data_IF_490986246764
#
_entry.id   IF_490986246764
#
_cell.length_a   1.000
_cell.length_b   1.000
_cell.length_c   1.000
_cell.angle_alpha   90.00
_cell.angle_beta   90.00
_cell.angle_gamma   90.00
#
_symmetry.space_group_name_H-M   'P 1'
#
loop_
_entity.id
_entity.type
_entity.pdbx_description
1 polymer ?
#
# COMPACT_ATOMS: atom_id res chain seq x y z
N UNK A 1 31.37 -5.33 2.51
CA UNK A 1 29.69 -5.43 2.66
C UNK A 1 29.05 -6.12 1.28
N UNK A 2 28.20 -6.66 1.33
CA UNK A 2 27.62 -7.64 0.18
C UNK A 2 26.47 -7.09 -0.30
N UNK A 3 25.51 -6.70 0.49
CA UNK A 3 23.89 -6.27 0.40
C UNK A 3 24.12 -4.85 0.66
N UNK A 4 23.45 -3.76 0.14
CA UNK A 4 23.36 -2.32 0.59
C UNK A 4 21.81 -1.70 -0.06
N UNK A 5 21.65 -1.00 1.36
CA UNK A 5 20.87 -0.20 0.69
C UNK A 5 21.01 1.13 0.82
N UNK A 6 20.56 2.15 -0.13
CA UNK A 6 20.63 3.34 -0.83
C UNK A 6 19.61 4.33 -0.83
N UNK A 7 19.38 4.82 0.05
CA UNK A 7 17.96 5.76 -0.13
C UNK A 7 18.37 7.52 0.11
N UNK A 8 17.95 7.95 -1.50
CA UNK A 8 18.28 9.25 -1.76
C UNK A 8 17.34 9.82 -2.21
N UNK A 9 16.94 11.29 -1.85
CA UNK A 9 15.98 12.16 -2.85
C UNK A 9 15.92 12.03 -4.16
N UNK A 10 14.77 12.75 -4.80
CA UNK A 10 15.02 12.41 -6.36
C UNK A 10 16.11 13.28 -7.15
N UNK A 11 16.68 13.38 -7.98
CA UNK A 11 17.32 13.98 -8.16
C UNK A 11 19.10 14.40 -7.76
N UNK A 12 18.66 12.99 -7.21
CA UNK A 12 20.42 13.31 -5.99
C UNK A 12 21.79 12.48 -7.33
N UNK A 13 21.67 12.21 -8.18
CA UNK A 13 22.26 11.74 -8.66
C UNK A 13 22.59 10.03 -8.73
N UNK A 14 21.91 9.37 -8.14
CA UNK A 14 21.66 7.99 -8.19
C UNK A 14 22.11 7.28 -9.04
N UNK A 15 21.30 7.33 -10.45
CA UNK A 15 21.05 6.17 -11.89
C UNK A 15 23.15 6.39 -12.33
N UNK A 16 23.24 8.10 -12.25
CA UNK A 16 25.02 8.27 -12.54
C UNK A 16 25.65 7.55 -11.97
N UNK A 17 25.72 7.70 -11.18
CA UNK A 17 26.74 7.39 -9.55
C UNK A 17 26.68 5.54 -9.50
N UNK A 18 25.42 4.73 -10.14
CA UNK A 18 25.53 3.70 -9.83
C UNK A 18 25.95 3.33 -11.58
N UNK A 19 25.80 3.76 -12.31
CA UNK A 19 26.06 3.36 -13.92
C UNK A 19 27.61 3.61 -13.76
N UNK A 20 28.36 4.12 -13.04
CA UNK A 20 29.72 4.67 -12.74
C UNK A 20 30.06 3.19 -12.20
N UNK A 21 29.48 2.41 -10.86
CA UNK A 21 29.98 2.10 -10.29
C UNK A 21 30.07 0.30 -10.78
N UNK A 22 29.02 0.38 -11.98
CA UNK A 22 28.21 -0.74 -12.76
C UNK A 22 29.87 -0.78 -13.55
N UNK A 23 29.85 0.40 -14.52
CA UNK A 23 30.92 0.15 -15.28
C UNK A 23 32.47 -0.40 -14.66
N UNK A 24 32.46 -0.17 -13.60
CA UNK A 24 33.87 0.54 -13.17
C UNK A 24 34.28 -1.46 -12.50
N UNK A 25 32.68 -1.94 -12.13
CA UNK A 25 32.93 -3.76 -11.69
C UNK A 25 32.76 -4.34 -13.27
N UNK A 26 32.55 -4.00 -14.11
CA UNK A 26 32.65 -4.49 -15.28
C UNK A 26 33.64 -4.68 -15.76
N UNK A 27 34.47 -3.47 -15.56
CA UNK A 27 35.86 -3.86 -16.43
C UNK A 27 37.17 -3.80 -15.29
N UNK A 28 37.30 -3.32 -13.89
CA UNK A 28 38.53 -3.25 -13.20
C UNK A 28 37.76 -3.84 -11.60
N UNK A 29 37.23 -4.73 -11.69
CA UNK A 29 36.56 -5.20 -10.04
C UNK A 29 37.39 -6.05 -9.83
N UNK A 30 38.40 -6.56 -10.80
CA UNK A 30 39.69 -7.75 -10.51
C UNK A 30 39.25 -8.97 -10.60
N UNK A 31 37.65 -9.12 -10.87
CA UNK A 31 36.94 -10.34 -10.63
C UNK A 31 37.45 -11.17 -12.20
N UNK A 32 37.49 -12.40 -12.54
CA UNK A 32 37.42 -12.87 -13.62
C UNK A 32 36.17 -12.92 -14.05
N UNK A 33 35.50 -13.06 -15.80
CA UNK A 33 34.45 -12.61 -15.88
C UNK A 33 33.34 -12.35 -15.22
N UNK A 34 33.23 -11.25 -14.65
CA UNK A 34 32.33 -10.66 -14.19
C UNK A 34 30.73 -10.54 -14.47
N UNK A 35 29.84 -10.54 -13.98
CA UNK A 35 28.47 -10.59 -14.26
C UNK A 35 27.89 -9.34 -13.26
N UNK A 36 27.66 -8.25 -14.07
CA UNK A 36 26.81 -7.41 -13.46
C UNK A 36 25.56 -7.42 -14.18
N UNK A 37 24.64 -6.43 -13.38
CA UNK A 37 23.10 -7.04 -13.75
C UNK A 37 22.91 -5.62 -13.14
N UNK A 38 21.37 -4.86 -13.79
CA UNK A 38 21.15 -3.66 -13.62
C UNK A 38 19.41 -4.07 -13.63
N UNK A 39 18.78 -4.23 -12.66
CA UNK A 39 17.48 -4.74 -12.31
C UNK A 39 16.37 -3.42 -11.81
N UNK A 40 15.26 -3.64 -12.44
CA UNK A 40 14.50 -2.65 -12.17
C UNK A 40 12.78 -3.12 -12.32
N UNK A 41 11.90 -2.61 -11.88
CA UNK A 41 10.71 -2.60 -11.52
C UNK A 41 10.14 -3.64 -13.26
N UNK A 42 10.57 -2.72 -14.09
CA UNK A 42 10.23 -3.38 -15.35
C UNK A 42 11.47 -2.95 -16.41
N UNK A 43 12.36 -3.40 -17.70
CA UNK A 43 13.35 -3.75 -17.99
C UNK A 43 13.16 -2.48 -19.10
N UNK A 44 12.25 -1.60 -19.32
CA UNK A 44 12.75 -0.09 -20.26
C UNK A 44 13.41 0.64 -18.66
N UNK A 45 12.97 0.90 -17.16
CA UNK A 45 13.10 1.31 -16.44
C UNK A 45 15.03 0.89 -16.14
N UNK A 46 14.78 -0.43 -15.99
CA UNK A 46 16.40 -0.36 -15.78
C UNK A 46 17.65 -0.31 -17.41
N UNK A 47 16.81 -0.15 -18.99
CA UNK A 47 17.70 0.35 -19.94
C UNK A 47 18.13 1.76 -19.19
N UNK A 48 17.35 2.63 -18.89
CA UNK A 48 17.87 4.03 -18.34
C UNK A 48 19.40 3.76 -17.77
N UNK A 49 19.63 3.20 -17.08
CA UNK A 49 20.38 2.59 -16.39
C UNK A 49 22.41 2.28 -17.43
N UNK A 50 21.46 1.71 -18.38
CA UNK A 50 22.30 0.84 -19.32
C UNK A 50 22.71 1.90 -20.25
N UNK A 51 21.47 2.92 -20.45
CA UNK A 51 21.84 4.18 -21.30
C UNK A 51 22.83 5.08 -20.64
N UNK A 52 22.98 5.30 -19.58
CA UNK A 52 23.47 6.13 -18.98
C UNK A 52 25.10 5.72 -18.89
N UNK A 53 25.02 4.43 -18.88
CA UNK A 53 26.75 3.35 -18.63
C UNK A 53 27.11 3.66 -20.32
N UNK A 54 25.97 3.67 -21.51
CA UNK A 54 26.59 3.76 -22.69
C UNK A 54 26.77 5.09 -23.41
N UNK A 55 26.35 6.15 -22.62
CA UNK A 55 26.74 7.93 -22.89
C UNK A 55 27.91 7.82 -22.38
N UNK A 56 28.21 7.29 -21.00
CA UNK A 56 29.72 7.86 -20.18
C UNK A 56 30.70 6.87 -21.00
N UNK A 57 30.64 5.34 -22.07
CA UNK A 57 31.16 5.25 -22.79
C UNK A 57 31.74 5.40 -23.96
N UNK A 58 30.69 6.55 -24.32
CA UNK A 58 30.87 7.57 -25.59
C UNK A 58 31.74 8.49 -25.79
N UNK A 59 31.63 9.22 -24.31
CA UNK A 59 32.28 10.20 -23.88
C UNK A 59 33.90 10.15 -24.02
N UNK A 60 34.31 8.70 -23.53
CA UNK A 60 35.49 8.46 -22.95
C UNK A 60 36.13 7.36 -24.22
N UNK A 61 36.97 7.71 -25.14
CA UNK A 61 37.81 6.41 -25.77
C UNK A 61 38.26 5.61 -25.42
N UNK A 62 38.93 5.52 -24.59
CA UNK A 62 39.51 4.39 -23.86
C UNK A 62 38.35 3.57 -23.63
N UNK A 63 37.49 3.87 -22.77
CA UNK A 63 36.30 3.02 -22.43
C UNK A 63 35.53 2.53 -23.99
N UNK A 64 35.41 3.54 -24.64
CA UNK A 64 35.19 3.15 -25.89
C UNK A 64 35.81 1.75 -27.14
N UNK A 65 36.98 1.60 -26.23
CA UNK A 65 37.84 0.77 -27.00
C UNK A 65 37.62 -0.64 -26.34
N UNK A 66 37.82 -0.71 -25.03
CA UNK A 66 37.62 -1.84 -23.68
C UNK A 66 35.95 -2.62 -24.31
N UNK A 67 35.07 -1.73 -24.20
CA UNK A 67 33.68 -2.54 -24.20
C UNK A 67 32.77 -2.33 -25.36
N UNK A 68 32.78 -3.47 -25.58
CA UNK A 68 31.60 -3.13 -26.60
C UNK A 68 29.87 -4.05 -26.58
N UNK A 69 29.70 -2.44 -27.15
CA UNK A 69 28.03 -2.22 -26.96
C UNK A 69 26.83 -2.87 -28.19
N UNK A 70 26.23 -3.42 -27.05
CA UNK A 70 24.97 -4.29 -27.64
C UNK A 70 23.87 -3.57 -27.03
N UNK A 71 22.33 -3.88 -27.49
CA UNK A 71 21.14 -3.09 -27.51
C UNK A 71 20.73 -2.89 -25.64
N UNK A 72 20.96 -4.60 -25.65
CA UNK A 72 20.43 -4.93 -24.06
C UNK A 72 21.53 -5.05 -22.93
N UNK A 73 22.77 -4.93 -23.65
CA UNK A 73 24.45 -5.64 -22.54
C UNK A 73 25.45 -5.37 -23.17
N UNK A 74 26.00 -5.24 -22.59
CA UNK A 74 27.71 -4.69 -23.21
C UNK A 74 28.52 -5.84 -22.61
N UNK A 75 29.83 -6.08 -23.39
CA UNK A 75 30.56 -7.19 -22.96
C UNK A 75 31.98 -6.34 -22.70
N UNK A 76 33.00 -7.00 -22.17
CA UNK A 76 34.13 -6.35 -21.45
C UNK A 76 35.25 -7.90 -21.85
N UNK A 77 36.09 -7.38 -23.67
CA UNK A 77 36.72 -8.45 -23.96
C UNK A 77 37.83 -8.59 -22.50
N UNK A 78 38.31 -7.74 -22.14
CA UNK A 78 40.04 -7.59 -21.27
C UNK A 78 39.18 -8.65 -19.96
N UNK A 79 38.29 -7.96 -19.48
CA UNK A 79 37.36 -8.67 -18.18
C UNK A 79 37.16 -10.26 -18.54
N UNK A 80 36.80 -10.29 -19.54
CA UNK A 80 35.51 -11.31 -20.13
C UNK A 80 34.49 -11.03 -19.63
N UNK A 81 34.17 -9.93 -18.91
CA UNK A 81 32.66 -9.40 -18.05
C UNK A 81 31.81 -9.47 -18.91
N UNK A 82 30.52 -9.45 -18.56
CA UNK A 82 29.30 -8.99 -19.09
C UNK A 82 28.02 -8.06 -18.28
N UNK A 83 27.60 -7.32 -18.51
CA UNK A 83 26.45 -6.35 -18.00
C UNK A 83 25.31 -6.39 -18.73
N UNK A 84 23.92 -6.92 -18.28
CA UNK A 84 22.61 -7.11 -18.82
C UNK A 84 21.73 -6.61 -17.64
N UNK A 85 20.23 -6.33 -18.33
CA UNK A 85 19.48 -5.56 -17.88
C UNK A 85 18.69 -6.74 -17.68
N UNK A 86 18.06 -7.23 -16.34
CA UNK A 86 17.18 -7.80 -15.80
C UNK A 86 15.66 -6.98 -15.77
N UNK A 87 14.60 -8.07 -16.11
CA UNK A 87 13.28 -7.20 -15.33
C UNK A 87 13.12 -7.88 -13.97
N UNK A 88 12.24 -7.34 -13.21
CA UNK A 88 11.92 -8.23 -11.69
C UNK A 88 11.46 -10.06 -11.51
N UNK A 89 11.41 -10.29 -13.01
CA UNK A 89 10.48 -12.19 -13.14
C UNK A 89 11.79 -12.61 -12.68
N UNK A 90 11.44 -13.01 -11.06
CA UNK A 90 12.45 -13.63 -10.03
C UNK A 90 12.89 -15.17 -10.87
N UNK A 91 12.38 -15.54 -11.58
CA UNK A 91 12.13 -16.88 -12.34
C UNK A 91 13.53 -17.15 -13.22
N UNK A 92 13.75 -16.05 -13.71
CA UNK A 92 14.62 -15.62 -14.53
C UNK A 92 16.40 -15.70 -13.93
N UNK A 93 16.10 -15.18 -12.57
CA UNK A 93 17.49 -14.70 -11.97
C UNK A 93 18.11 -16.58 -11.02
N UNK A 94 17.13 -17.82 -11.52
CA UNK A 94 17.90 -19.07 -10.98
C UNK A 94 19.42 -19.46 -12.00
N UNK A 95 20.11 -19.72 -10.89
CA UNK A 95 21.45 -19.71 -12.29
C UNK A 95 22.54 -18.62 -12.60
N UNK A 96 21.81 -17.68 -12.15
CA UNK A 96 22.91 -16.51 -12.80
C UNK A 96 23.94 -16.19 -11.22
N UNK A 97 25.24 -16.28 -11.16
CA UNK A 97 26.29 -15.83 -10.46
C UNK A 97 26.63 -14.50 -10.51
N UNK A 98 25.99 -13.26 -10.00
CA UNK A 98 26.59 -12.03 -9.80
C UNK A 98 27.69 -11.59 -9.49
N UNK A 99 28.53 -10.80 -9.91
CA UNK A 99 29.64 -10.25 -9.18
C UNK A 99 29.17 -8.69 -8.53
N UNK A 100 27.98 -8.29 -9.50
CA UNK A 100 27.48 -6.84 -8.89
C UNK A 100 26.15 -6.88 -9.61
N UNK A 101 25.74 -6.56 -8.44
CA UNK A 101 23.93 -6.67 -9.12
C UNK A 101 23.04 -4.95 -8.37
N UNK A 102 22.71 -3.77 -9.13
CA UNK A 102 21.81 -2.54 -9.05
C UNK A 102 20.41 -3.38 -9.17
N UNK A 103 19.71 -2.54 -7.65
CA UNK A 103 18.49 -2.99 -7.57
C UNK A 103 17.65 -1.30 -8.01
N UNK A 104 17.46 -1.10 -8.98
CA UNK A 104 17.05 0.57 -9.07
C UNK A 104 15.51 0.55 -8.59
N UNK A 105 15.24 1.76 -7.79
CA UNK A 105 14.09 2.04 -7.58
C UNK A 105 13.04 0.93 -6.73
N UNK A 106 13.60 0.31 -6.15
CA UNK A 106 13.16 -0.67 -4.75
C UNK A 106 11.82 -0.66 -4.28
N UNK A 107 11.32 0.43 -4.11
CA UNK A 107 10.07 0.78 -3.80
C UNK A 107 9.06 0.15 -4.59
N UNK A 108 9.56 0.12 -6.32
CA UNK A 108 8.46 -0.12 -6.87
C UNK A 108 8.28 -2.01 -7.05
N UNK A 109 9.72 -2.44 -6.71
CA UNK A 109 9.17 -3.70 -6.68
C UNK A 109 8.25 -4.07 -5.98
N UNK A 110 7.67 -5.60 -5.97
CA UNK A 110 6.30 -6.27 -5.65
C UNK A 110 7.05 -6.70 -4.20
N UNK A 111 7.82 -7.85 -4.75
CA UNK A 111 8.53 -8.70 -3.38
C UNK A 111 10.15 -8.40 -3.38
N UNK A 112 10.59 -9.22 -2.97
CA UNK A 112 12.28 -10.07 -2.78
C UNK A 112 12.63 -10.94 -3.69
N UNK A 113 11.49 -11.98 -4.28
CA UNK A 113 12.08 -12.95 -5.24
C UNK A 113 13.14 -12.90 -5.78
N UNK A 114 13.11 -12.28 -6.89
CA UNK A 114 14.26 -11.72 -7.85
C UNK A 114 16.17 -11.45 -6.70
N UNK A 115 15.49 -10.48 -5.70
CA UNK A 115 16.86 -10.11 -4.91
C UNK A 115 17.44 -11.26 -4.05
N UNK A 116 16.62 -11.81 -3.83
CA UNK A 116 16.72 -13.59 -2.80
C UNK A 116 17.63 -14.48 -4.01
N UNK A 117 17.08 -14.20 -5.20
CA UNK A 117 17.75 -15.70 -5.93
C UNK A 117 18.86 -14.97 -6.47
N UNK A 118 19.24 -13.78 -6.47
CA UNK A 118 20.66 -13.15 -7.31
C UNK A 118 21.63 -13.00 -6.11
N UNK A 119 21.07 -12.32 -4.58
CA UNK A 119 21.62 -13.24 -3.66
C UNK A 119 22.36 -14.58 -3.13
N UNK A 120 21.37 -15.32 -3.15
CA UNK A 120 21.81 -16.73 -3.36
C UNK A 120 22.61 -17.64 -4.50
N UNK A 121 22.61 -17.02 -5.44
CA UNK A 121 23.60 -17.11 -6.56
C UNK A 121 24.53 -16.11 -6.95
N UNK A 122 25.00 -15.56 -5.78
CA UNK A 122 26.30 -14.46 -5.46
C UNK A 122 27.43 -15.52 -4.96
N UNK A 123 27.09 -16.35 -4.32
CA UNK A 123 27.56 -17.56 -3.30
C UNK A 123 29.21 -17.97 -3.74
N UNK A 124 29.18 -18.45 -5.11
CA UNK A 124 30.48 -18.42 -5.78
C UNK A 124 31.50 -17.49 -6.39
N UNK A 125 31.66 -15.89 -5.71
CA UNK A 125 31.89 -14.96 -6.07
C UNK A 125 32.87 -14.63 -4.99
N UNK A 126 33.80 -14.21 -4.90
CA UNK A 126 34.61 -13.56 -3.81
C UNK A 126 33.82 -12.08 -3.66
N UNK A 127 33.96 -11.31 -4.50
CA UNK A 127 33.69 -9.99 -3.91
C UNK A 127 32.25 -9.56 -4.54
N UNK A 128 31.41 -10.12 -4.58
CA UNK A 128 29.64 -10.19 -4.48
C UNK A 128 28.96 -9.09 -4.35
N UNK A 129 28.16 -8.06 -4.75
CA UNK A 129 27.90 -7.11 -3.86
C UNK A 129 26.21 -6.91 -4.99
N UNK A 130 25.24 -6.60 -4.26
CA UNK A 130 23.48 -6.14 -4.52
C UNK A 130 23.72 -4.60 -3.67
N UNK A 131 23.31 -3.95 -4.66
CA UNK A 131 22.75 -2.48 -4.11
C UNK A 131 21.58 -2.66 -4.33
N UNK A 132 20.53 -2.32 -3.35
CA UNK A 132 19.28 -1.59 -3.72
C UNK A 132 19.85 -0.07 -3.90
N UNK A 133 18.96 0.75 -4.56
CA UNK A 133 19.05 1.74 -4.78
C UNK A 133 17.80 2.69 -5.13
N UNK A 134 17.19 3.43 -4.05
CA UNK A 134 15.32 4.34 -4.43
C UNK A 134 15.22 5.16 -3.64
N UNK A 135 14.30 6.21 -4.00
CA UNK A 135 13.68 7.01 -2.70
C UNK A 135 12.79 5.94 -2.08
N UNK A 136 12.96 6.77 -1.10
CA UNK A 136 12.12 6.09 0.32
C UNK A 136 10.76 6.16 -0.28
N UNK A 137 9.90 4.81 0.25
CA UNK A 137 8.96 4.74 0.05
C UNK A 137 7.89 4.94 1.04
N UNK A 138 6.26 4.91 0.99
CA UNK A 138 5.58 5.18 2.04
C UNK A 138 4.52 4.12 2.91
N UNK A 139 4.49 4.20 3.56
CA UNK A 139 3.35 3.50 4.50
C UNK A 139 4.62 2.05 5.15
N UNK A 140 3.76 0.79 5.59
CA UNK A 140 5.02 -0.28 6.17
C UNK A 140 4.39 -1.78 5.13
N UNK A 141 4.01 -1.57 4.43
CA UNK A 141 3.46 -2.76 3.63
C UNK A 141 4.00 -2.77 1.96
N UNK A 142 5.50 -2.62 1.89
CA UNK A 142 6.62 -3.00 0.47
C UNK A 142 7.41 -3.94 1.30
N UNK A 143 7.89 -4.55 -0.11
CA UNK A 143 9.23 -4.98 0.10
C UNK A 143 10.57 -4.14 0.71
N UNK A 144 10.74 -2.98 0.04
CA UNK A 144 11.59 -2.18 0.84
C UNK A 144 11.34 -1.12 1.94
N UNK A 145 10.19 -1.42 2.78
CA UNK A 145 10.08 -1.51 4.07
C UNK A 145 10.52 -2.56 5.22
N UNK A 146 10.18 -3.92 4.59
CA UNK A 146 11.07 -4.65 5.19
C UNK A 146 12.90 -4.96 5.14
N UNK A 147 12.97 -4.22 4.11
CA UNK A 147 14.87 -3.79 3.74
C UNK A 147 14.87 -2.60 5.24
N UNK A 148 14.21 -1.71 5.22
CA UNK A 148 14.14 -0.55 6.08
C UNK A 148 13.84 -1.19 7.76
N UNK A 149 13.30 -1.93 7.99
CA UNK A 149 13.17 -2.35 9.44
C UNK A 149 14.34 -3.23 9.90
N UNK A 150 14.99 -4.68 8.82
CA UNK A 150 16.49 -5.00 8.52
C UNK A 150 17.16 -3.96 9.17
N UNK A 151 17.18 -2.75 8.30
CA UNK A 151 18.84 -1.96 8.49
C UNK A 151 18.42 -0.97 9.76
N UNK A 152 17.06 -1.22 10.67
CA UNK A 152 16.87 -0.57 11.79
C UNK A 152 17.33 -1.42 12.75
N UNK A 153 17.43 -2.47 12.90
CA UNK A 153 17.32 -3.76 13.81
C UNK A 153 18.61 -3.87 13.64
N UNK A 154 19.86 -3.47 12.39
CA UNK A 154 21.08 -3.57 12.36
C UNK A 154 21.90 -2.74 13.23
N UNK A 155 21.20 -2.12 12.53
CA UNK A 155 21.69 -0.37 13.51
C UNK A 155 21.32 -0.23 15.05
N UNK A 156 20.70 -0.79 15.41
CA UNK A 156 20.24 -0.67 17.01
C UNK A 156 20.78 -2.61 17.63
N UNK A 157 21.70 -2.90 16.90
CA UNK A 157 22.14 -3.94 17.62
C UNK A 157 21.93 -5.14 17.46
N UNK A 158 20.27 -5.04 17.44
CA UNK A 158 19.57 -6.62 17.35
C UNK A 158 20.17 -7.35 16.42
N UNK A 159 20.74 -7.09 15.14
CA UNK A 159 21.20 -8.25 14.29
C UNK A 159 22.66 -7.87 14.18
N UNK A 160 23.57 -8.71 14.60
CA UNK A 160 24.84 -8.02 14.10
C UNK A 160 25.21 -8.93 12.45
N UNK A 161 24.89 -7.97 11.39
CA UNK A 161 25.70 -8.59 10.19
C UNK A 161 26.33 -7.59 9.90
N UNK A 162 27.90 -8.13 9.49
CA UNK A 162 29.16 -7.34 8.92
C UNK A 162 29.02 -7.35 7.52
N UNK A 163 27.99 -8.30 6.96
CA UNK A 163 27.98 -8.20 5.30
C UNK A 163 27.00 -6.89 4.68
N UNK A 164 26.11 -6.39 5.90
CA UNK A 164 25.03 -5.31 5.60
C UNK A 164 25.58 -3.76 5.83
N UNK A 165 25.54 -3.25 4.20
CA UNK A 165 25.69 -1.82 4.62
C UNK A 165 24.63 -0.64 4.17
N UNK A 166 24.10 0.55 5.01
CA UNK A 166 23.27 1.28 4.59
C UNK A 166 23.48 2.65 4.48
N UNK A 167 22.87 3.56 3.57
CA UNK A 167 23.25 4.42 4.01
C UNK A 167 21.39 5.92 3.47
N UNK A 168 21.16 6.09 4.30
CA UNK A 168 20.31 7.43 4.34
C UNK A 168 19.59 8.52 5.46
N UNK A 169 19.61 9.63 4.44
CA UNK A 169 20.25 10.70 5.72
C UNK A 169 19.27 11.50 5.47
N UNK A 170 17.61 11.26 6.22
CA UNK A 170 16.94 12.74 5.97
C UNK A 170 17.01 13.74 6.59
N UNK A 171 16.69 14.72 6.46
CA UNK A 171 16.18 15.43 7.90
C UNK A 171 15.21 15.20 8.88
N UNK A 172 15.22 15.28 10.32
CA UNK A 172 14.45 15.33 11.11
C UNK A 172 13.18 15.22 10.84
N UNK A 173 12.19 14.57 11.10
CA UNK A 173 10.55 14.33 11.10
C UNK A 173 9.90 15.56 11.03
N UNK A 174 10.19 16.59 12.38
CA UNK A 174 9.79 17.27 13.01
C UNK A 174 10.06 18.83 12.10
N UNK A 175 10.86 18.58 11.77
CA UNK A 175 11.73 19.89 10.53
C UNK A 175 10.74 20.36 9.41
N UNK A 176 10.64 21.58 9.30
CA UNK A 176 9.49 22.18 8.40
C UNK A 176 9.90 21.54 6.95
N UNK A 177 8.97 21.18 5.99
CA UNK A 177 9.29 20.72 4.95
C UNK A 177 9.74 21.91 3.97
N UNK A 178 9.49 23.54 4.01
CA UNK A 178 9.57 24.17 3.35
C UNK A 178 11.02 25.10 4.15
N UNK A 179 11.41 24.37 5.35
CA UNK A 179 12.70 25.19 5.74
C UNK A 179 13.96 24.87 4.54
N UNK A 180 14.71 25.96 4.39
CA UNK A 180 16.03 25.87 3.73
C UNK A 180 17.05 24.81 3.95
N UNK A 181 17.33 24.93 5.61
CA UNK A 181 17.69 23.91 6.37
C UNK A 181 17.12 22.12 6.63
N UNK A 182 15.76 21.95 5.94
CA UNK A 182 15.61 20.98 5.66
C UNK A 182 16.30 19.96 4.21
N UNK A 183 16.16 21.69 3.16
CA UNK A 183 16.56 21.34 2.19
C UNK A 183 18.07 21.11 1.93
N UNK A 184 18.83 21.41 2.47
CA UNK A 184 20.54 21.43 2.95
C UNK A 184 20.66 19.39 3.17
N UNK A 185 19.85 18.93 3.55
CA UNK A 185 19.97 17.66 3.53
C UNK A 185 19.89 16.81 2.40
N UNK A 186 19.29 17.46 1.20
CA UNK A 186 19.51 16.95 -0.05
C UNK A 186 20.67 17.09 -1.02
N UNK A 187 21.47 15.88 -1.44
CA UNK A 187 22.89 15.43 -1.37
C UNK A 187 23.25 16.57 -2.44
N UNK A 188 22.40 17.12 -3.51
CA UNK A 188 22.54 17.89 -4.93
C UNK A 188 22.16 19.52 -4.24
N UNK A 189 22.10 19.78 -3.12
CA UNK A 189 21.50 21.12 -3.01
C UNK A 189 22.60 21.95 -3.08
N UNK A 190 22.63 23.32 -3.92
CA UNK A 190 23.40 24.15 -3.84
C UNK A 190 24.43 23.84 -5.02
N UNK A 191 24.42 22.79 -5.80
CA UNK A 191 25.35 22.23 -6.81
C UNK A 191 24.12 22.30 -8.18
N UNK A 192 23.43 21.16 -8.12
CA UNK A 192 22.43 21.38 -9.77
C UNK A 192 21.23 21.43 -9.18
N UNK A 193 20.53 21.33 -7.57
CA UNK A 193 19.56 21.46 -6.88
C UNK A 193 19.40 22.69 -6.80
N UNK A 194 18.87 23.78 -6.99
CA UNK A 194 18.33 25.63 -6.21
C UNK A 194 17.19 25.86 -5.37
N UNK A 195 17.58 26.62 -4.49
CA UNK A 195 15.74 27.03 -4.10
C UNK A 195 14.83 27.41 -4.50
N UNK A 196 15.08 28.16 -6.23
CA UNK A 196 13.70 28.06 -6.78
C UNK A 196 13.25 27.02 -7.11
N UNK A 197 13.91 25.81 -7.37
CA UNK A 197 13.35 24.45 -7.85
C UNK A 197 12.79 24.09 -6.77
N UNK A 198 13.07 23.97 -5.78
CA UNK A 198 12.81 23.08 -4.63
C UNK A 198 11.25 24.10 -4.04
N UNK A 199 11.16 25.00 -3.75
CA UNK A 199 10.22 26.40 -3.35
C UNK A 199 8.95 26.01 -4.23
N UNK A 200 9.35 25.79 -5.82
CA UNK A 200 8.34 25.51 -6.63
C UNK A 200 7.94 24.11 -6.42
N UNK A 201 8.51 23.28 -6.07
CA UNK A 201 8.05 21.77 -5.50
C UNK A 201 7.08 21.67 -4.47
N UNK A 202 7.54 22.73 -3.49
CA UNK A 202 6.85 22.73 -2.15
C UNK A 202 5.38 23.37 -2.62
N UNK A 203 4.98 24.16 -3.59
CA UNK A 203 3.70 24.99 -4.10
C UNK A 203 2.91 23.56 -4.96
N UNK A 204 3.92 23.07 -5.52
CA UNK A 204 2.73 21.74 -6.36
C UNK A 204 2.55 20.34 -5.98
N UNK A 205 3.29 20.04 -4.65
CA UNK A 205 3.28 18.48 -4.11
C UNK A 205 2.55 18.47 -3.07
N UNK A 206 2.10 17.64 -2.67
CA UNK A 206 1.34 17.40 -1.67
C UNK A 206 2.23 17.62 -0.17
N UNK A 207 2.25 17.85 0.72
CA UNK A 207 3.74 17.78 2.09
C UNK A 207 4.18 16.42 2.14
N UNK A 208 3.54 15.31 2.47
CA UNK A 208 4.13 13.80 2.20
C UNK A 208 5.02 13.66 1.09
N UNK A 209 4.38 14.37 -0.29
CA UNK A 209 4.88 14.14 -1.65
C UNK A 209 6.38 14.57 -1.72
N UNK A 210 6.20 15.66 -1.42
CA UNK A 210 7.58 16.60 -1.23
C UNK A 210 8.29 16.44 -0.31
N UNK A 211 8.18 15.39 0.95
CA UNK A 211 8.64 14.84 2.36
C UNK A 211 9.41 13.72 1.35
N UNK A 212 8.99 12.91 0.66
CA UNK A 212 9.13 11.79 0.10
C UNK A 212 10.41 11.82 -0.59
N UNK A 213 9.78 12.50 -1.52
CA UNK A 213 10.69 12.76 -3.01
C UNK A 213 11.99 13.63 -3.30
N UNK A 214 12.12 14.86 -2.36
CA UNK A 214 12.81 16.74 -2.15
C UNK A 214 13.63 15.80 -0.92
N UNK A 215 13.08 15.37 0.40
CA UNK A 215 13.37 15.38 1.58
C UNK A 215 14.07 13.95 1.67
N UNK A 216 13.91 13.20 1.14
CA UNK A 216 14.73 11.98 1.18
C UNK A 216 13.80 10.93 2.49
N UNK A 217 12.57 11.24 3.10
CA UNK A 217 11.89 10.97 3.92
C UNK A 217 11.21 10.15 3.97
N UNK A 218 10.77 8.95 4.87
CA UNK A 218 9.66 7.99 4.82
C UNK A 218 8.55 8.42 5.16
N UNK A 219 7.90 8.48 4.80
CA UNK A 219 6.31 8.69 4.88
C UNK A 219 4.87 7.87 5.27
N UNK A 220 4.25 8.73 5.97
CA UNK A 220 3.07 7.53 6.65
C UNK A 220 2.07 7.77 4.96
N UNK A 221 1.67 6.47 4.57
CA UNK A 221 0.59 6.76 3.65
C UNK A 221 -0.57 6.83 3.63
N UNK A 222 -1.06 6.69 5.10
CA UNK A 222 -2.30 6.87 5.30
C UNK A 222 -2.19 7.78 6.61
N UNK A 223 -3.09 8.63 6.71
CA UNK A 223 -3.81 9.50 7.31
C UNK A 223 -4.65 9.37 8.28
N UNK A 224 -5.17 9.70 9.18
CA UNK A 224 -6.61 9.13 9.70
C UNK A 224 -7.61 9.23 8.94
N UNK A 225 -8.59 8.73 8.54
CA UNK A 225 -9.46 9.40 8.04
C UNK A 225 -10.97 9.88 8.74
N UNK A 226 -11.31 9.92 10.22
CA UNK A 226 -12.30 10.60 10.75
C UNK A 226 -11.84 10.53 11.91
N UNK A 227 -12.12 11.49 12.89
CA UNK A 227 -11.73 11.27 14.27
C UNK A 227 -12.58 10.32 15.11
N UNK A 228 -13.03 10.25 16.16
CA UNK A 228 -14.03 9.48 16.62
C UNK A 228 -14.86 10.80 17.10
N UNK A 229 -14.35 12.09 17.61
CA UNK A 229 -15.15 13.10 18.09
C UNK A 229 -15.72 13.93 16.16
N UNK A 230 -15.36 13.73 15.64
CA UNK A 230 -15.96 13.64 14.09
C UNK A 230 -17.24 13.21 13.73
N UNK A 231 -17.25 11.75 14.08
CA UNK A 231 -17.90 10.81 13.91
C UNK A 231 -19.38 10.78 14.46
N UNK A 232 -18.89 11.10 16.25
CA UNK A 232 -19.74 11.42 17.51
C UNK A 232 -20.13 12.65 16.96
N UNK A 233 -19.81 13.55 16.30
CA UNK A 233 -20.95 15.08 16.38
C UNK A 233 -22.16 14.69 15.46
N UNK A 234 -22.26 13.31 14.64
CA UNK A 234 -23.60 13.41 14.05
C UNK A 234 -24.28 13.03 14.83
N UNK A 235 -26.09 13.71 14.55
CA UNK A 235 -27.08 13.28 15.28
C UNK A 235 -27.48 12.26 15.80
N UNK A 236 -27.99 11.94 16.76
CA UNK A 236 -28.66 10.49 17.49
C UNK A 236 -29.45 10.00 16.36
N UNK A 237 -30.06 8.89 15.88
CA UNK A 237 -30.90 8.50 15.50
C UNK A 237 -31.04 6.65 15.50
N UNK A 238 -32.41 6.16 15.80
CA UNK A 238 -32.27 4.66 15.58
C UNK A 238 -32.88 4.34 14.69
N UNK A 239 -32.74 2.76 14.34
CA UNK A 239 -33.63 2.38 13.28
C UNK A 239 -34.16 0.88 13.92
N UNK A 240 -35.54 0.80 14.03
CA UNK A 240 -36.50 -0.35 14.33
C UNK A 240 -36.82 -1.03 13.44
N UNK A 241 -37.17 -2.54 13.69
CA UNK A 241 -37.91 -3.61 12.96
C UNK A 241 -39.10 -3.01 12.50
N UNK A 242 -39.48 -2.52 11.02
CA UNK A 242 -40.18 -2.36 10.47
C UNK A 242 -40.46 -0.85 10.07
N UNK A 243 -39.09 0.01 9.99
CA UNK A 243 -38.75 0.80 9.17
C UNK A 243 -38.71 0.27 7.84
N UNK A 244 -39.07 1.45 6.95
CA UNK A 244 -38.96 1.20 5.56
C UNK A 244 -37.82 1.72 5.15
N UNK A 245 -37.81 0.48 4.04
CA UNK A 245 -36.51 0.53 3.19
C UNK A 245 -35.00 0.16 3.58
N UNK A 246 -34.53 -0.25 5.13
CA UNK A 246 -33.69 -1.00 5.46
C UNK A 246 -32.99 -1.60 4.48
N UNK A 247 -31.64 -0.99 4.41
CA UNK A 247 -30.22 -2.29 3.93
C UNK A 247 -29.77 -2.54 5.15
N UNK A 248 -29.14 -3.95 4.90
CA UNK A 248 -28.34 -4.98 6.00
C UNK A 248 -27.10 -4.39 5.05
N UNK A 249 -25.78 -4.72 5.57
CA UNK A 249 -24.52 -4.93 5.01
C UNK A 249 -23.90 -6.12 6.41
N UNK A 250 -23.14 -7.00 5.48
CA UNK A 250 -22.39 -7.67 6.04
C UNK A 250 -20.80 -7.78 5.87
N UNK A 251 -20.05 -7.41 6.45
CA UNK A 251 -18.89 -7.10 6.67
C UNK A 251 -18.32 -8.54 7.34
N UNK A 252 -17.46 -9.71 6.70
CA UNK A 252 -17.17 -10.79 7.94
C UNK A 252 -15.62 -10.89 6.92
N UNK A 253 -15.08 -11.52 7.86
CA UNK A 253 -13.81 -12.25 8.16
C UNK A 253 -13.90 -13.11 8.72
N UNK A 254 -12.42 -14.89 8.46
CA UNK A 254 -12.46 -15.64 8.96
C UNK A 254 -11.33 -15.71 10.04
N UNK A 255 -10.56 -15.03 10.27
CA UNK A 255 -9.06 -15.08 10.95
C UNK A 255 -8.74 -13.37 11.59
N UNK A 256 -8.96 -13.44 13.14
CA UNK A 256 -8.40 -12.09 13.65
C UNK A 256 -8.67 -10.57 13.09
N UNK A 257 -9.78 -10.61 12.58
CA UNK A 257 -10.71 -9.79 12.32
C UNK A 257 -12.35 -9.52 13.06
N UNK A 258 -12.88 -8.83 12.33
CA UNK A 258 -14.33 -8.91 13.55
C UNK A 258 -15.39 -8.83 12.11
N UNK A 259 -16.38 -9.57 12.33
CA UNK A 259 -17.99 -9.58 11.60
C UNK A 259 -18.78 -8.83 12.14
N UNK A 260 -19.51 -8.22 10.72
CA UNK A 260 -20.35 -6.99 11.63
C UNK A 260 -21.84 -7.15 10.30
N UNK A 261 -22.75 -6.90 11.29
CA UNK A 261 -24.02 -6.68 10.57
C UNK A 261 -24.61 -5.12 11.00
N UNK A 262 -25.02 -4.64 9.89
CA UNK A 262 -25.18 -2.71 10.25
C UNK A 262 -26.30 -3.03 9.29
N UNK A 263 -27.39 -1.65 9.88
CA UNK A 263 -28.61 -1.48 9.11
C UNK A 263 -28.81 -0.16 8.74
N UNK A 264 -28.73 0.38 7.40
CA UNK A 264 -28.85 2.05 6.96
C UNK A 264 -29.84 1.87 6.04
N UNK A 265 -30.45 2.95 6.36
CA UNK A 265 -31.82 3.86 5.30
C UNK A 265 -31.52 5.18 4.61
N UNK A 266 -32.56 4.74 3.16
CA UNK A 266 -32.03 5.91 2.31
C UNK A 266 -32.32 7.63 3.34
N UNK A 267 -32.74 7.61 3.94
CA UNK A 267 -32.61 9.04 5.08
C UNK A 267 -31.59 8.96 5.97
N UNK A 268 -31.28 8.30 5.61
CA UNK A 268 -29.30 8.36 6.23
C UNK A 268 -29.00 7.80 7.66
N UNK A 269 -29.93 7.67 8.47
CA UNK A 269 -29.99 6.48 9.07
C UNK A 269 -29.26 5.43 9.34
N UNK A 270 -28.39 5.07 10.47
CA UNK A 270 -27.09 4.33 9.96
C UNK A 270 -27.55 3.33 12.02
N UNK A 271 -27.52 2.18 11.77
CA UNK A 271 -27.54 1.06 13.45
C UNK A 271 -26.12 0.37 12.86
N UNK A 272 -25.59 -0.22 14.38
CA UNK A 272 -25.23 -1.50 14.46
C UNK A 272 -25.95 -2.77 15.28
N UNK A 273 -25.83 -3.86 14.10
CA UNK A 273 -27.17 -4.39 14.77
C UNK A 273 -26.30 -5.78 15.70
N UNK A 274 -25.09 -6.09 15.01
CA UNK A 274 -24.16 -7.70 15.20
C UNK A 274 -22.83 -6.77 15.30
N UNK A 275 -22.02 -7.45 16.27
CA UNK A 275 -20.44 -7.24 16.16
C UNK A 275 -19.97 -8.32 16.97
N UNK A 276 -19.20 -9.17 16.24
CA UNK A 276 -18.11 -10.46 16.61
C UNK A 276 -16.65 -9.99 16.36
N UNK A 277 -16.42 -9.91 17.88
CA UNK A 277 -14.89 -9.36 17.99
C UNK A 277 -13.89 -10.68 18.70
N UNK A 278 -12.81 -10.67 18.48
CA UNK A 278 -12.25 -11.74 19.39
C UNK A 278 -12.23 -10.61 20.80
N UNK A 279 -12.44 -11.79 21.60
CA UNK A 279 -12.77 -10.65 23.51
C UNK A 279 -11.53 -10.51 23.85
N UNK A 280 -11.36 -9.54 24.30
CA UNK A 280 -9.49 -9.50 25.32
C UNK A 280 -9.46 -10.70 26.31
N UNK A 281 -7.84 -11.09 25.45
CA UNK A 281 -7.60 -12.11 26.45
C UNK A 281 -7.72 -13.59 25.91
N UNK A 282 -8.40 -13.43 24.71
CA UNK A 282 -8.62 -15.12 24.03
C UNK A 282 -7.49 -15.14 22.97
N UNK A 283 -7.08 -16.51 22.87
CA UNK A 283 -5.73 -17.29 22.05
C UNK A 283 -5.89 -16.75 20.38
N UNK A 284 -4.64 -17.42 20.45
CA UNK A 284 -4.91 -16.58 18.77
C UNK A 284 -5.47 -17.95 17.33
N UNK A 285 -6.31 -19.14 18.30
CA UNK A 285 -7.02 -20.05 17.52
C UNK A 285 -8.24 -19.67 17.73
N UNK A 286 -8.78 -18.68 18.71
CA UNK A 286 -10.08 -17.49 18.35
C UNK A 286 -10.61 -17.74 16.83
N UNK A 287 -11.73 -18.25 16.47
CA UNK A 287 -12.27 -17.51 15.00
C UNK A 287 -13.43 -17.37 15.10
N UNK A 288 -13.98 -16.31 14.34
CA UNK A 288 -15.69 -15.78 13.91
C UNK A 288 -16.48 -16.79 13.84
N UNK A 289 -17.66 -17.04 14.97
CA UNK A 289 -18.61 -18.44 14.79
C UNK A 289 -18.91 -18.51 13.74
N UNK A 290 -18.95 -18.31 12.76
CA UNK A 290 -20.00 -18.54 10.97
C UNK A 290 -21.10 -19.01 11.38
N UNK A 291 -21.46 -20.17 11.88
CA UNK A 291 -22.53 -20.82 12.02
C UNK A 291 -23.51 -19.44 12.55
N UNK A 292 -22.71 -19.03 14.25
CA UNK A 292 -23.93 -17.91 14.87
C UNK A 292 -24.26 -16.83 14.05
N UNK A 293 -23.51 -16.59 13.53
CA UNK A 293 -23.42 -15.37 12.34
C UNK A 293 -24.52 -15.95 11.46
N UNK A 294 -24.41 -16.94 10.75
CA UNK A 294 -24.98 -17.11 9.42
C UNK A 294 -26.75 -17.19 10.21
N UNK A 295 -27.24 -17.86 11.73
CA UNK A 295 -27.74 -17.87 12.40
C UNK A 295 -28.50 -16.46 12.64
N UNK A 296 -28.00 -15.93 13.42
CA UNK A 296 -28.41 -14.80 13.96
C UNK A 296 -28.64 -13.57 12.66
N UNK A 297 -27.78 -13.53 11.46
CA UNK A 297 -28.14 -13.12 9.81
C UNK A 297 -29.81 -13.57 9.65
N UNK A 298 -29.90 -14.40 9.69
CA UNK A 298 -31.65 -15.11 9.28
C UNK A 298 -32.46 -14.50 10.37
N UNK A 299 -32.16 -14.34 11.46
CA UNK A 299 -33.13 -14.26 12.51
C UNK A 299 -33.11 -12.84 12.47
N UNK A 300 -32.36 -12.09 12.22
CA UNK A 300 -32.21 -10.67 11.89
C UNK A 300 -33.03 -10.24 10.34
N UNK A 301 -33.04 -11.02 9.30
CA UNK A 301 -33.84 -10.67 8.10
C UNK A 301 -34.82 -11.17 7.91
N UNK A 302 -35.95 -12.00 9.46
CA UNK A 302 -37.26 -12.77 9.44
C UNK A 302 -37.86 -11.45 9.88
N UNK A 303 -37.29 -10.77 11.63
CA UNK A 303 -37.41 -9.69 12.02
C UNK A 303 -37.60 -8.45 11.24
N UNK A 304 -36.41 -8.27 10.47
CA UNK A 304 -36.33 -6.73 10.50
C UNK A 304 -37.05 -6.52 8.39
N UNK A 305 -37.26 -7.66 8.09
CA UNK A 305 -37.55 -8.10 6.47
C UNK A 305 -37.06 -6.85 5.38
N UNK A 306 -35.37 -7.17 5.63
CA UNK A 306 -34.74 -5.89 4.66
C UNK A 306 -34.99 -5.97 3.17
N UNK A 307 -34.80 -4.53 2.92
CA UNK A 307 -35.15 -4.89 1.33
C UNK A 307 -33.96 -5.14 0.38
N UNK A 308 -32.58 -5.26 0.61
CA UNK A 308 -31.66 -5.58 0.71
C UNK A 308 -30.62 -6.11 1.57
N UNK A 309 -29.74 -7.42 1.31
CA UNK A 309 -28.63 -7.51 2.66
C UNK A 309 -27.00 -7.44 1.25
N UNK A 310 -26.49 -6.69 1.84
CA UNK A 310 -25.30 -5.93 0.89
C UNK A 310 -23.89 -6.68 1.64
N UNK A 311 -23.45 -7.91 1.03
CA UNK A 311 -22.24 -8.23 1.13
C UNK A 311 -20.67 -8.31 0.62
N UNK A 312 -19.40 -8.71 1.07
CA UNK A 312 -18.45 -9.04 0.17
C UNK A 312 -18.46 -10.63 -0.38
N UNK A 313 -18.03 -10.95 -1.67
CA UNK A 313 -18.34 -12.08 -1.63
C UNK A 313 -16.98 -13.11 -1.65
N UNK A 314 -16.08 -12.07 -1.28
CA UNK A 314 -15.18 -12.79 -0.75
C UNK A 314 -15.29 -13.81 -0.04
N UNK A 315 -15.79 -13.49 1.13
CA UNK A 315 -15.66 -14.38 2.44
C UNK A 315 -17.11 -15.02 2.23
N UNK A 316 -17.91 -14.77 1.98
CA UNK A 316 -19.50 -15.08 2.53
C UNK A 316 -20.11 -15.79 1.30
N UNK A 317 -19.44 -16.04 0.20
CA UNK A 317 -20.22 -16.39 -0.79
C UNK A 317 -21.66 -17.77 -0.83
N UNK A 318 -20.74 -18.85 -0.02
CA UNK A 318 -21.22 -19.96 0.30
C UNK A 318 -22.52 -19.45 1.38
N UNK A 319 -22.23 -19.29 2.46
CA UNK A 319 -22.78 -19.19 3.34
C UNK A 319 -24.28 -18.19 2.69
N UNK A 320 -24.02 -17.13 2.00
CA UNK A 320 -24.93 -16.03 1.55
C UNK A 320 -25.91 -16.68 0.42
N UNK A 321 -25.41 -17.65 0.14
CA UNK A 321 -26.38 -18.10 -1.05
C UNK A 321 -27.23 -19.19 -0.27
N UNK A 322 -26.88 -19.61 0.72
CA UNK A 322 -27.92 -20.35 1.88
C UNK A 322 -28.95 -19.65 2.31
N UNK A 323 -28.69 -18.65 3.26
CA UNK A 323 -29.58 -17.64 3.32
C UNK A 323 -30.54 -17.10 3.06
N UNK A 324 -29.81 -16.88 1.35
CA UNK A 324 -31.04 -16.40 -0.10
C UNK A 324 -31.99 -17.67 0.49
N UNK A 325 -31.86 -19.01 0.05
CA UNK A 325 -32.70 -19.96 0.02
C UNK A 325 -33.10 -20.40 1.25
N UNK A 326 -33.18 -19.42 2.08
CA UNK A 326 -34.02 -20.03 3.89
C UNK A 326 -34.90 -18.80 3.69
N UNK A 327 -34.44 -17.13 3.33
CA UNK A 327 -35.11 -16.43 3.93
C UNK A 327 -35.61 -15.90 2.64
N UNK A 328 -35.76 -16.24 1.65
CA UNK A 328 -35.69 -15.26 0.16
C UNK A 328 -35.51 -13.88 0.02
N UNK A 329 -34.37 -13.13 0.67
CA UNK A 329 -33.68 -12.15 1.15
C UNK A 329 -33.07 -11.53 -0.48
N UNK A 330 -33.27 -10.35 -0.95
CA UNK A 330 -32.74 -10.14 -1.74
C UNK A 330 -31.46 -9.71 -1.65
N UNK A 331 -30.40 -10.27 -2.00
CA UNK A 331 -28.75 -10.19 -1.92
C UNK A 331 -28.32 -9.59 -2.95
N UNK A 332 -27.01 -8.72 -2.58
CA UNK A 332 -26.07 -7.84 -2.87
C UNK A 332 -24.84 -7.85 -2.94
N UNK A 333 -24.30 -8.79 -3.80
CA UNK A 333 -22.85 -8.86 -4.15
C UNK A 333 -22.24 -7.49 -4.00
N UNK A 334 -21.18 -6.75 -2.81
CA UNK A 334 -20.39 -5.88 -2.95
C UNK A 334 -18.68 -5.85 -2.56
N UNK A 335 -18.51 -6.16 -4.20
CA UNK A 335 -16.41 -6.34 -3.91
C UNK A 335 -15.98 -5.34 -3.66
N UNK A 336 -15.28 -5.44 -2.72
CA UNK A 336 -14.66 -3.86 -2.06
C UNK A 336 -13.26 -3.64 -2.73
N UNK A 337 -13.60 -3.68 -4.17
CA UNK A 337 -12.44 -3.09 -5.10
C UNK A 337 -12.77 -1.45 -4.99
N UNK A 338 -11.86 -0.91 -5.65
CA UNK A 338 -10.92 0.51 -5.09
C UNK A 338 -12.09 1.19 -5.94
N UNK A 339 -12.52 0.56 -7.38
CA UNK A 339 -13.40 1.62 -7.94
C UNK A 339 -14.71 1.78 -7.57
N UNK A 340 -14.88 0.69 -6.22
CA UNK A 340 -16.23 0.86 -6.05
C UNK A 340 -16.42 1.23 -4.43
N UNK A 341 -15.31 1.18 -3.96
CA UNK A 341 -15.17 1.83 -2.04
C UNK A 341 -14.60 3.24 -2.39
N UNK A 342 -13.87 3.94 -3.20
CA UNK A 342 -13.51 5.22 -3.52
C UNK A 342 -14.92 6.15 -3.32
N UNK A 343 -15.60 6.34 -4.62
CA UNK A 343 -17.01 6.93 -4.39
C UNK A 343 -17.65 6.82 -3.11
N UNK A 344 -17.09 5.73 -2.38
CA UNK A 344 -18.47 5.22 -1.16
C UNK A 344 -18.07 5.92 -0.29
N UNK A 345 -17.03 5.55 0.25
CA UNK A 345 -15.90 6.24 0.99
C UNK A 345 -16.41 8.09 1.09
N UNK A 346 -15.87 8.55 0.26
CA UNK A 346 -15.80 9.98 -0.40
C UNK A 346 -17.60 10.38 0.19
N UNK A 347 -18.45 9.89 0.10
CA UNK A 347 -20.01 9.97 -0.03
C UNK A 347 -20.52 10.30 1.17
N UNK A 348 -19.96 8.98 2.22
CA UNK A 348 -19.83 8.58 3.65
C UNK A 348 -18.65 9.89 4.19
N UNK A 349 -17.63 10.20 3.80
CA UNK A 349 -16.74 11.20 4.70
C UNK A 349 -17.72 12.70 4.64
N UNK A 350 -18.23 12.79 3.28
CA UNK A 350 -19.23 14.27 3.38
C UNK A 350 -20.53 14.00 4.20
N UNK A 351 -20.95 12.97 4.48
CA UNK A 351 -22.34 12.84 5.05
C UNK A 351 -22.05 13.11 6.92
N UNK A 352 -20.72 12.48 7.22
CA UNK A 352 -20.19 12.53 8.60
C UNK A 352 -19.77 13.83 8.41
N UNK A 353 -19.00 14.66 7.78
CA UNK A 353 -18.34 16.08 7.89
C UNK A 353 -19.66 17.04 7.66
N UNK A 354 -20.75 16.72 7.27
CA UNK A 354 -21.62 17.46 6.82
C UNK A 354 -22.77 17.40 8.09
N UNK A 355 -22.87 16.59 9.07
CA UNK A 355 -23.71 16.42 10.01
C UNK A 355 -25.15 15.53 9.67
N UNK A 356 -25.02 15.02 7.93
CA UNK A 356 -26.28 14.33 7.57
C UNK A 356 -26.74 13.40 7.75
N UNK A 357 -25.44 12.18 8.39
CA UNK A 357 -25.72 11.29 8.52
C UNK A 357 -26.28 10.65 10.09
N UNK A 358 -27.09 10.25 10.46
CA UNK A 358 -27.35 10.29 11.81
C UNK A 358 -26.85 8.56 12.25
N UNK A 359 -26.75 8.47 13.29
CA UNK A 359 -26.78 6.90 14.28
C UNK A 359 -26.83 6.75 15.71
N UNK A 360 -26.51 5.32 16.30
CA UNK A 360 -26.94 4.73 17.73
C UNK A 360 -25.60 5.39 18.58
N UNK A 361 -24.55 5.62 17.77
CA UNK A 361 -23.50 6.13 18.88
C UNK A 361 -22.95 4.78 18.98
N UNK A 362 -23.29 3.76 18.43
CA UNK A 362 -22.43 2.69 18.88
C UNK A 362 -20.41 2.76 19.50
N UNK A 363 -20.72 2.48 20.50
CA UNK A 363 -19.11 2.58 20.90
C UNK A 363 -17.88 1.82 19.76
N UNK A 364 -18.28 0.52 19.59
CA UNK A 364 -17.36 -0.44 18.63
C UNK A 364 -17.14 0.56 17.29
N UNK A 365 -18.42 1.09 16.88
CA UNK A 365 -18.71 1.74 15.58
C UNK A 365 -17.57 2.51 15.51
N UNK A 366 -17.74 3.70 16.48
CA UNK A 366 -16.84 5.38 16.59
C UNK A 366 -15.70 4.35 16.56
N UNK A 367 -15.44 3.43 17.35
CA UNK A 367 -13.54 2.85 17.46
C UNK A 367 -13.02 2.11 16.05
N UNK A 368 -14.06 1.84 15.47
CA UNK A 368 -13.62 1.49 14.19
C UNK A 368 -13.44 2.63 13.07
N UNK A 369 -14.30 3.61 13.06
CA UNK A 369 -14.57 5.11 12.03
C UNK A 369 -12.79 5.07 12.56
N UNK A 370 -12.81 5.45 13.81
CA UNK A 370 -11.42 6.22 14.35
C UNK A 370 -10.19 5.38 13.81
N UNK A 371 -10.26 3.96 13.96
CA UNK A 371 -9.11 3.26 13.50
C UNK A 371 -9.17 2.90 11.68
N UNK A 372 -9.96 4.32 11.09
CA UNK A 372 -9.64 4.04 9.81
C UNK A 372 -8.77 4.96 9.22
N UNK A 373 -7.87 4.40 8.15
CA UNK A 373 -6.97 5.03 7.72
C UNK A 373 -7.53 5.87 6.23
N UNK A 374 -6.50 6.56 5.70
CA UNK A 374 -6.87 6.91 4.15
C UNK A 374 -5.87 6.08 3.38
N UNK A 375 -6.32 5.55 2.11
CA UNK A 375 -5.12 5.35 1.14
C UNK A 375 -5.73 5.65 -0.15
N UNK A 376 -4.59 6.45 -0.77
CA UNK A 376 -5.03 6.99 -2.04
C UNK A 376 -4.50 6.32 -2.97
N UNK A 377 -4.68 5.54 -4.19
CA UNK A 377 -4.67 5.30 -5.52
C UNK A 377 -5.20 6.01 -6.68
N UNK A 378 -5.06 5.62 -7.95
CA UNK A 378 -5.43 6.16 -9.39
C UNK A 378 -6.67 6.03 -9.30
N UNK A 379 -7.60 5.76 -8.58
CA UNK A 379 -8.88 6.12 -8.68
C UNK A 379 -9.27 7.03 -7.64
N UNK A 380 -8.68 7.42 -6.54
CA UNK A 380 -9.04 8.30 -5.33
C UNK A 380 -8.68 8.06 -3.88
N UNK A 381 -9.28 8.42 -2.99
CA UNK A 381 -9.02 7.77 -1.59
C UNK A 381 -10.28 6.93 -0.91
N UNK A 382 -9.39 5.74 -0.30
CA UNK A 382 -10.57 5.49 0.70
C UNK A 382 -10.07 5.00 1.64
N UNK A 383 -10.83 4.10 2.60
CA UNK A 383 -10.71 3.47 3.95
C UNK A 383 -9.82 2.57 3.72
N UNK A 384 -8.71 2.44 4.94
CA UNK A 384 -7.88 1.32 4.84
C UNK A 384 -7.32 0.74 6.35
N UNK A 385 -6.63 -0.10 6.85
CA UNK A 385 -6.07 -0.49 7.94
C UNK A 385 -4.87 0.34 8.33
N UNK A 386 -4.73 0.92 9.30
CA UNK A 386 -3.02 1.21 9.66
C UNK A 386 -2.16 0.75 8.64
N UNK A 387 -1.65 -0.70 8.85
CA UNK A 387 -1.25 -1.51 8.61
C UNK A 387 -1.76 -2.58 8.06
N UNK A 388 -0.78 -3.64 7.37
CA UNK A 388 -1.44 -4.64 7.08
C UNK A 388 -1.54 -5.60 8.35
N UNK A 389 -0.65 -5.52 9.08
CA UNK A 389 -0.49 -6.03 10.73
C UNK A 389 -1.20 -5.47 11.70
N UNK A 390 -1.97 -4.72 11.47
CA UNK A 390 -2.58 -4.09 12.27
C UNK A 390 -3.60 -4.96 12.97
N UNK A 391 -3.75 -4.74 14.26
CA UNK A 391 -4.86 -5.37 15.43
C UNK A 391 -6.01 -4.73 14.97
N UNK A 392 -5.96 -3.42 14.71
CA UNK A 392 -7.05 -2.63 14.36
C UNK A 392 -8.18 -2.82 14.01
N UNK A 393 -9.50 -2.85 14.03
CA UNK A 393 -10.24 -3.27 13.71
C UNK A 393 -11.45 -2.41 12.58
N UNK A 394 -11.16 -2.33 11.36
CA UNK A 394 -12.39 -1.49 10.79
C UNK A 394 -13.45 -1.49 10.20
N UNK A 395 -13.92 -3.06 10.32
CA UNK A 395 -14.99 -3.72 9.43
C UNK A 395 -16.37 -2.98 9.55
N UNK A 396 -16.82 -2.80 11.18
CA UNK A 396 -18.17 -1.79 11.24
C UNK A 396 -18.09 -0.46 10.22
N UNK A 397 -17.14 0.22 9.84
CA UNK A 397 -16.54 1.42 9.10
C UNK A 397 -16.85 1.04 7.77
N UNK A 398 -16.29 -0.22 7.35
CA UNK A 398 -16.38 -0.45 5.76
C UNK A 398 -17.93 -1.11 5.28
N UNK A 399 -18.38 -1.83 6.60
CA UNK A 399 -19.99 -2.62 6.11
C UNK A 399 -21.01 -1.24 6.51
N UNK A 400 -20.95 -0.19 7.06
CA UNK A 400 -21.67 1.00 7.23
C UNK A 400 -21.21 2.11 5.84
N UNK A 401 -19.88 2.04 5.42
CA UNK A 401 -20.10 2.33 4.19
C UNK A 401 -20.91 1.30 2.68
N UNK A 402 -20.79 0.47 2.68
CA UNK A 402 -21.49 0.00 1.92
C UNK A 402 -22.98 -0.69 2.28
N UNK A 403 -23.63 -0.71 3.11
CA UNK A 403 -24.71 -0.19 3.56
C UNK A 403 -25.15 1.32 3.30
N UNK A 404 -24.86 2.12 3.41
CA UNK A 404 -25.16 3.64 3.19
C UNK A 404 -25.33 4.06 2.06
N UNK A 405 -24.26 3.64 0.90
CA UNK A 405 -23.69 3.58 -0.27
C UNK A 405 -24.60 2.83 -1.16
N UNK A 406 -25.53 1.57 -0.63
CA UNK A 406 -26.74 1.33 -1.23
C UNK A 406 -27.58 1.57 -0.85
N UNK A 407 -27.91 1.77 -0.24
CA UNK A 407 -29.28 2.75 1.20
C UNK A 407 -29.85 4.14 0.11
N UNK A 408 -29.04 5.01 -0.49
CA UNK A 408 -29.08 5.93 -0.82
C UNK A 408 -29.23 5.82 -2.58
N UNK A 409 -28.87 4.56 -2.96
CA UNK A 409 -28.77 4.38 -5.06
C UNK A 409 -30.93 3.43 -4.38
N UNK A 410 -31.06 3.09 -3.85
CA UNK A 410 -32.56 2.39 -3.70
C UNK A 410 -33.42 3.48 -4.44
N UNK A 411 -34.40 2.92 -5.16
CA UNK A 411 -35.16 4.16 -5.34
C UNK A 411 -36.49 3.80 -4.72
N UNK A 412 -36.95 4.23 -4.06
CA UNK A 412 -38.18 4.55 -2.89
C UNK A 412 -39.34 3.37 -3.64
N UNK A 413 -39.86 3.12 -2.63
CA UNK A 413 -40.84 2.23 -3.79
C UNK A 413 -42.29 3.11 -3.46
N UNK A 414 -42.71 2.99 -4.67
CA UNK A 414 -43.85 3.96 -4.73
C UNK A 414 -45.07 3.11 -4.54
N UNK A 415 -45.90 3.16 -3.25
CA UNK A 415 -46.86 2.03 -2.89
C UNK A 415 -48.30 2.79 -3.65
N UNK A 416 -48.63 1.75 -4.59
CA UNK A 416 -49.61 2.40 -5.12
C UNK A 416 -51.11 3.23 -4.49
N UNK A 417 -51.51 4.12 -4.90
CA UNK A 417 -52.48 4.86 -3.87
C UNK A 417 -53.47 3.84 -3.39
N UNK A 418 -53.82 3.29 -1.70
CA UNK A 418 -54.61 2.70 -1.01
C UNK A 418 -55.93 2.87 -1.63
N UNK A 419 -56.55 1.63 -2.67
CA UNK A 419 -57.69 1.97 -3.12
C UNK A 419 -59.06 2.49 -1.95
N UNK A 420 -59.55 4.03 -2.64
CA UNK A 420 -60.51 4.40 -1.89
C UNK A 420 -62.15 3.16 -1.39
N UNK A 421 -61.96 3.19 -0.88
CA UNK A 421 -63.43 2.29 -0.03
C UNK A 421 -64.43 3.53 0.23
N UNK A 422 -65.43 3.44 -1.36
CA UNK A 422 -66.38 4.00 -1.36
C UNK A 422 -67.54 3.15 -0.92
#
# INVERSE_FOLDING_TARGET
>A
HKHCLVMLPRKAGKSELLSAIALWALIASGEWAPEVYCVAASKDQARIVLDNIKAMIELEPDLASAVEVFKDSLYCPLSGGVLRVLSSDGRLAHGLNPTFCIVDETWAHKDGELTEALLSGSGARKQSMLVHITTPGSGDDSYLWDLVEYDKRVKAGEITDPTWWSYWNPPPEDMAHDDLAAWRYHPAFGDWIDDGYLQSQVLQLPEGEFRRLHLGQWTKDREQWLSAEQFNACPTADIEPGDEDVVFAVDASFANDSTVIVAATPDKRLKVLRIWEKPIGADDAWRVPLDEVSHQLVELIEEWSPRAVVYDPFAMQHAMLQIESLTGAQLIEYPQSPKRMVPACSQFTELVLTRALSHDHDPALSRHVANCHTRSDRYGVRVTKESRQSKRRIDAAVASIMAVDVALRLEPVVLPPKPKIY
#
